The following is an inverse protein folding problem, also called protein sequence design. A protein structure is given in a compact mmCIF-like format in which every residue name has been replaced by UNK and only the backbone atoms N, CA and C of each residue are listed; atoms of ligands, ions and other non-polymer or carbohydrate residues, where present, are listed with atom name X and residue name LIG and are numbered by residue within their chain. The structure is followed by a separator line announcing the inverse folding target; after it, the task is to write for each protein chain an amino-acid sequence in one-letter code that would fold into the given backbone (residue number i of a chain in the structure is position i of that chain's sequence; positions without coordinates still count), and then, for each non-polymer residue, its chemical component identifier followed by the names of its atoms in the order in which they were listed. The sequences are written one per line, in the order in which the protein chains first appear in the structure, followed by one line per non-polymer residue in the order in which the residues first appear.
data_IF_356565747330
#
_entry.id   IF_356565747330
#
_cell.length_a   1.000
_cell.length_b   1.000
_cell.length_c   1.000
_cell.angle_alpha   90.00
_cell.angle_beta   90.00
_cell.angle_gamma   90.00
#
_symmetry.space_group_name_H-M   'P 1'
#
loop_
_entity.id
_entity.type
_entity.pdbx_description
1 polymer ?
#
# COMPACT_ATOMS: atom_id res chain seq x y z
N UNK A 1 -13.14 59.28 -9.02
CA UNK A 1 -13.83 58.03 -8.21
C UNK A 1 -13.64 57.05 -8.73
N UNK A 2 -14.06 56.27 -10.20
CA UNK A 2 -14.25 54.72 -10.18
C UNK A 2 -13.38 54.39 -10.71
N UNK A 3 -12.26 54.60 -10.57
CA UNK A 3 -10.92 53.44 -10.97
C UNK A 3 -10.82 53.12 -9.29
N UNK A 4 -10.71 53.27 -8.18
CA UNK A 4 -10.45 52.47 -6.67
C UNK A 4 -11.51 51.77 -6.73
N UNK A 5 -12.41 51.63 -6.83
CA UNK A 5 -13.51 50.48 -6.53
C UNK A 5 -13.22 48.75 -7.45
N UNK A 6 -12.70 49.33 -8.52
CA UNK A 6 -12.23 48.08 -9.41
C UNK A 6 -11.17 47.98 -8.62
N UNK A 7 -10.29 47.87 -8.05
CA UNK A 7 -8.84 47.43 -7.82
C UNK A 7 -9.65 46.84 -6.19
N UNK A 8 -10.49 47.42 -5.32
CA UNK A 8 -10.61 46.49 -4.41
C UNK A 8 -11.76 44.99 -4.45
N UNK A 9 -12.51 45.48 -5.91
CA UNK A 9 -13.04 44.01 -6.31
C UNK A 9 -11.84 43.22 -6.76
N UNK A 10 -11.28 43.31 -7.45
CA UNK A 10 -10.20 42.61 -7.91
C UNK A 10 -9.20 41.58 -7.05
N UNK A 11 -9.08 42.23 -5.67
CA UNK A 11 -8.73 42.00 -4.10
C UNK A 11 -9.38 40.65 -3.27
N UNK A 12 -10.59 40.91 -3.66
CA UNK A 12 -11.58 40.38 -3.12
C UNK A 12 -11.51 38.88 -3.76
N UNK A 13 -11.92 39.14 -5.03
CA UNK A 13 -11.89 37.72 -5.73
C UNK A 13 -10.64 36.91 -5.92
N UNK A 14 -9.04 37.51 -5.49
CA UNK A 14 -8.44 37.18 -5.40
C UNK A 14 -7.83 36.54 -4.23
N UNK A 15 -8.62 36.98 -3.01
CA UNK A 15 -8.85 36.33 -1.91
C UNK A 15 -9.92 35.09 -1.95
N UNK A 16 -11.00 35.07 -2.92
CA UNK A 16 -11.86 34.05 -2.59
C UNK A 16 -10.96 32.77 -3.42
N UNK A 17 -10.38 33.13 -4.78
CA UNK A 17 -9.67 32.35 -5.50
C UNK A 17 -8.51 31.71 -4.31
N UNK A 18 -7.79 32.66 -3.66
CA UNK A 18 -6.95 31.54 -2.87
C UNK A 18 -7.06 31.31 -1.57
N UNK A 19 -8.52 31.71 -1.24
CA UNK A 19 -9.28 30.37 -0.21
C UNK A 19 -9.39 29.31 -0.83
N UNK A 20 -10.23 29.55 -1.95
CA UNK A 20 -11.07 27.97 -2.40
C UNK A 20 -9.54 27.29 -2.96
N UNK A 21 -8.65 27.79 -3.25
CA UNK A 21 -7.52 27.14 -3.72
C UNK A 21 -7.01 25.98 -2.55
N UNK A 22 -6.30 26.85 -1.77
CA UNK A 22 -5.83 26.40 0.25
C UNK A 22 -6.74 24.93 0.41
N UNK A 23 -8.54 25.54 -0.44
CA UNK A 23 -9.46 24.49 0.39
C UNK A 23 -9.52 23.05 0.14
N UNK A 24 -9.10 23.11 -1.84
CA UNK A 24 -9.11 22.09 -2.62
C UNK A 24 -7.84 21.30 -2.21
N UNK A 25 -6.76 21.73 -1.72
CA UNK A 25 -5.47 21.01 -1.60
C UNK A 25 -5.71 19.49 -0.13
N UNK A 26 -6.49 19.45 0.93
CA UNK A 26 -6.73 19.02 1.75
C UNK A 26 -7.87 17.37 1.60
N UNK A 27 -7.54 16.93 0.40
CA UNK A 27 -8.41 15.62 0.30
C UNK A 27 -7.56 14.33 0.40
N UNK A 28 -5.92 14.81 0.93
CA UNK A 28 -5.65 13.38 0.90
C UNK A 28 -5.37 12.73 2.39
N UNK A 29 -6.34 13.51 3.24
CA UNK A 29 -5.88 12.97 4.77
C UNK A 29 -7.26 12.15 4.93
N UNK A 30 -8.00 11.86 4.40
CA UNK A 30 -9.42 11.16 4.57
C UNK A 30 -9.19 9.32 4.43
N UNK A 31 -8.27 9.61 3.50
CA UNK A 31 -8.10 7.44 3.19
C UNK A 31 -7.87 6.83 4.76
N UNK A 32 -7.26 7.40 5.46
CA UNK A 32 -6.47 6.54 6.56
C UNK A 32 -7.82 6.48 7.58
N UNK A 33 -9.09 6.07 7.32
CA UNK A 33 -9.90 5.97 8.34
C UNK A 33 -10.53 4.42 7.64
N UNK A 34 -9.90 3.77 7.08
CA UNK A 34 -10.38 2.54 6.53
C UNK A 34 -9.84 1.43 7.17
N UNK A 35 -9.80 0.00 8.13
CA UNK A 35 -9.34 -0.86 8.33
C UNK A 35 -8.73 -1.07 7.07
N UNK A 36 -7.18 -0.82 7.30
CA UNK A 36 -6.33 -1.98 6.02
C UNK A 36 -6.93 -3.41 5.90
N UNK A 37 -7.64 -3.92 4.96
CA UNK A 37 -7.90 -5.47 4.74
C UNK A 37 -6.90 -6.17 4.74
N UNK A 38 -6.63 -7.20 5.68
CA UNK A 38 -6.07 -8.02 6.10
C UNK A 38 -6.26 -8.97 5.23
N UNK A 39 -5.21 -10.22 5.06
CA UNK A 39 -5.56 -11.31 3.68
C UNK A 39 -4.29 -12.46 4.78
N UNK A 40 -4.89 -13.61 5.37
CA UNK A 40 -4.43 -14.67 6.17
C UNK A 40 -3.49 -15.68 4.61
N UNK A 41 -2.47 -15.83 4.80
CA UNK A 41 -1.82 -16.50 4.12
C UNK A 41 -0.78 -17.55 4.55
N UNK A 42 -1.13 -18.83 4.66
CA UNK A 42 -0.33 -19.95 4.78
C UNK A 42 1.29 -20.46 3.31
N UNK A 43 2.06 -20.17 4.56
CA UNK A 43 3.45 -20.42 3.98
C UNK A 43 3.73 -22.01 4.36
N UNK A 44 4.75 -23.15 3.45
CA UNK A 44 5.03 -24.39 3.86
C UNK A 44 6.03 -24.53 2.64
N UNK A 45 6.73 -25.38 3.74
CA UNK A 45 7.81 -26.60 2.91
C UNK A 45 9.35 -25.41 3.38
N UNK A 46 10.41 -25.49 2.66
CA UNK A 46 11.64 -25.25 2.32
C UNK A 46 11.66 -23.78 3.28
N UNK A 47 11.10 -23.17 4.49
CA UNK A 47 11.41 -22.01 4.82
C UNK A 47 11.83 -22.05 6.26
N UNK A 48 12.31 -21.06 6.61
CA UNK A 48 12.54 -20.92 8.03
C UNK A 48 11.78 -21.40 9.46
N UNK A 49 10.30 -20.36 8.78
CA UNK A 49 9.26 -20.39 9.79
C UNK A 49 7.97 -20.60 9.11
N UNK A 50 7.78 -21.83 9.11
CA UNK A 50 6.08 -22.66 8.16
C UNK A 50 5.31 -22.04 8.77
N UNK A 51 3.95 -21.87 8.29
CA UNK A 51 2.88 -21.54 9.35
C UNK A 51 2.19 -20.58 8.56
N UNK A 52 0.99 -19.68 9.12
CA UNK A 52 -0.19 -18.85 8.56
C UNK A 52 -0.04 -17.58 9.10
N UNK A 53 0.59 -16.72 8.18
CA UNK A 53 0.68 -15.14 8.45
C UNK A 53 -0.76 -13.94 7.74
N UNK A 54 -0.55 -13.22 8.50
CA UNK A 54 -1.85 -12.10 8.48
C UNK A 54 -1.10 -11.05 8.01
N UNK A 55 -1.40 -10.66 6.92
CA UNK A 55 -0.45 -9.33 5.35
C UNK A 55 -1.57 -8.47 5.67
N UNK A 56 -1.40 -7.53 4.57
CA UNK A 56 -2.01 -6.35 4.24
C UNK A 56 -2.95 -7.36 3.10
N UNK A 57 -4.23 -6.48 2.31
CA UNK A 57 -3.94 -6.80 0.98
C UNK A 57 -3.25 -5.55 -0.12
N UNK A 58 -3.03 -6.47 -0.85
CA UNK A 58 -1.87 -6.11 -1.81
C UNK A 58 -0.47 -6.20 -1.31
N UNK A 59 -0.18 -6.98 -0.16
CA UNK A 59 1.08 -7.80 -0.06
C UNK A 59 1.74 -8.51 -1.10
N UNK A 60 2.61 -9.27 -1.13
CA UNK A 60 3.70 -9.54 -2.03
C UNK A 60 4.19 -10.96 -1.35
N UNK A 61 4.61 -12.13 -2.33
CA UNK A 61 5.39 -13.17 -1.99
C UNK A 61 6.02 -12.61 -1.05
N UNK A 62 7.18 -11.54 -1.80
CA UNK A 62 8.68 -11.42 -0.76
C UNK A 62 8.39 -11.06 0.86
N UNK A 63 6.81 -10.13 1.03
CA UNK A 63 6.67 -9.59 2.10
C UNK A 63 6.28 -11.12 2.91
N UNK A 64 5.18 -12.02 2.02
CA UNK A 64 5.69 -13.17 3.56
C UNK A 64 6.65 -14.70 3.40
N UNK A 65 7.87 -14.21 2.44
CA UNK A 65 8.51 -15.19 2.72
C UNK A 65 10.15 -13.87 3.89
N UNK A 66 9.68 -13.04 3.94
CA UNK A 66 10.58 -12.00 4.50
C UNK A 66 9.85 -12.43 6.53
N UNK A 67 8.95 -12.32 6.72
CA UNK A 67 8.00 -12.74 7.75
C UNK A 67 8.10 -13.92 7.93
N UNK A 68 8.20 -14.90 6.85
CA UNK A 68 8.78 -16.47 7.33
C UNK A 68 10.03 -16.76 7.65
N UNK A 69 11.00 -15.71 7.74
CA UNK A 69 12.81 -15.88 8.10
C UNK A 69 13.27 -15.87 6.87
N UNK A 70 12.97 -15.91 5.42
CA UNK A 70 13.54 -16.41 4.52
C UNK A 70 13.27 -18.08 4.06
N UNK A 71 14.15 -18.24 3.08
CA UNK A 71 13.94 -19.88 2.21
C UNK A 71 15.46 -20.64 3.70
N UNK A 72 14.80 -21.28 4.07
CA UNK A 72 15.92 -22.40 4.26
C UNK A 72 16.99 -23.13 3.61
N UNK A 73 17.68 -22.76 4.56
CA UNK A 73 19.67 -22.94 3.19
C UNK A 73 19.44 -23.92 2.00
N UNK A 74 18.42 -24.83 1.91
CA UNK A 74 18.48 -25.56 0.61
C UNK A 74 17.26 -25.54 -0.46
N UNK A 75 16.46 -24.64 -0.20
CA UNK A 75 15.27 -24.30 -0.57
C UNK A 75 15.00 -23.06 -1.47
N UNK A 76 16.24 -22.63 -2.10
CA UNK A 76 15.87 -21.30 -3.14
C UNK A 76 15.54 -21.68 -3.90
N UNK A 77 14.62 -20.88 -4.44
CA UNK A 77 13.44 -21.58 -5.96
C UNK A 77 14.07 -20.36 -6.73
N UNK A 78 14.65 -20.58 -7.72
CA UNK A 78 15.15 -19.54 -8.86
C UNK A 78 14.10 -18.87 -9.55
N UNK A 79 12.81 -19.44 -9.58
CA UNK A 79 11.23 -19.35 -10.72
C UNK A 79 10.31 -18.48 -9.51
N UNK A 80 10.66 -18.33 -7.86
CA UNK A 80 9.76 -17.50 -7.33
C UNK A 80 9.58 -16.03 -7.86
N UNK A 81 8.43 -15.77 -7.89
CA UNK A 81 8.07 -14.28 -8.07
C UNK A 81 7.60 -13.66 -6.73
N UNK A 82 8.91 -13.37 -6.94
CA UNK A 82 8.29 -12.18 -5.33
C UNK A 82 7.80 -11.16 -5.23
N UNK A 83 7.55 -10.06 -6.69
CA UNK A 83 6.53 -9.46 -6.84
C UNK A 83 5.27 -9.76 -6.55
N UNK A 84 4.60 -11.04 -7.00
CA UNK A 84 3.47 -11.88 -7.47
C UNK A 84 2.89 -11.15 -5.52
N UNK A 85 1.39 -10.57 -5.88
CA UNK A 85 0.55 -10.31 -5.18
C UNK A 85 -0.11 -11.66 -4.42
N UNK A 86 -0.27 -11.87 -2.95
CA UNK A 86 -1.02 -13.01 -2.60
C UNK A 86 -2.69 -12.58 -2.13
N UNK A 87 -3.25 -13.73 -2.45
CA UNK A 87 -5.00 -13.55 -2.20
C UNK A 87 -5.10 -13.99 -0.96
N UNK A 88 -6.09 -13.69 0.07
CA UNK A 88 -6.56 -13.99 0.98
C UNK A 88 -7.06 -15.93 1.06
N UNK A 89 -6.66 -16.48 1.98
CA UNK A 89 -6.34 -17.72 1.80
C UNK A 89 -5.48 -18.95 1.18
N UNK A 90 -4.72 -18.13 0.33
CA UNK A 90 -3.76 -18.73 -0.15
C UNK A 90 -2.94 -19.57 0.75
N UNK A 91 -2.39 -20.87 0.08
CA UNK A 91 -1.68 -21.80 0.13
C UNK A 91 -0.23 -21.75 -0.67
N UNK A 92 1.03 -21.10 0.16
CA UNK A 92 2.34 -20.24 -0.71
C UNK A 92 3.14 -21.99 -0.21
N UNK A 93 3.29 -23.06 -1.39
CA UNK A 93 4.38 -23.72 -1.01
C UNK A 93 5.88 -23.97 -1.85
N UNK A 94 6.62 -23.55 -1.00
CA UNK A 94 8.10 -23.60 -1.05
C UNK A 94 8.53 -25.07 -1.33
N UNK A 95 9.08 -25.60 -2.59
CA UNK A 95 9.13 -27.16 -2.68
C UNK A 95 10.76 -26.55 -3.76
N UNK A 96 11.22 -27.53 -3.74
CA UNK A 96 12.12 -27.44 -4.67
C UNK A 96 11.92 -28.36 -5.73
N UNK A 97 11.96 -27.75 -6.62
CA UNK A 97 11.35 -28.71 -8.21
C UNK A 97 12.11 -29.68 -8.02
N UNK A 98 10.94 -31.08 -7.97
CA UNK A 98 11.52 -32.44 -8.32
C UNK A 98 10.97 -32.49 -9.76
#
# INVERSE_FOLDING_TARGET
MFAFKKVAVFFVFACIIISLAYFRNNRDDIEKIYPEKTIRVKITGEVVRPGVYVLYEGSNVGDLLSLAGGFLLKGKNENLDLERELSNGEILSIGTGM
#
